data_IF_517588220131
#
_entry.id   IF_517588220131
#
_cell.length_a   1.000
_cell.length_b   1.000
_cell.length_c   1.000
_cell.angle_alpha   90.00
_cell.angle_beta   90.00
_cell.angle_gamma   90.00
#
_symmetry.space_group_name_H-M   'P 1'
#
loop_
_entity.id
_entity.type
_entity.pdbx_description
1 polymer ?
#
# COMPACT_ATOMS: atom_id res chain seq x y z
N UNK A 1 -15.76 -9.53 -18.77
CA UNK A 1 -14.49 -9.92 -18.48
C UNK A 1 -13.64 -8.79 -17.95
N UNK A 2 -13.77 -8.46 -16.55
CA UNK A 2 -13.16 -7.14 -16.49
C UNK A 2 -11.41 -7.16 -16.62
N UNK A 3 -10.89 -6.09 -17.03
CA UNK A 3 -9.24 -6.18 -16.85
C UNK A 3 -8.39 -6.13 -15.82
N UNK A 4 -8.10 -7.07 -15.90
CA UNK A 4 -7.17 -7.78 -14.12
C UNK A 4 -5.62 -7.39 -14.88
N UNK A 5 -4.84 -5.84 -14.85
CA UNK A 5 -4.14 -5.49 -15.34
C UNK A 5 -3.94 -4.68 -13.82
N UNK A 6 -4.30 -4.91 -12.35
CA UNK A 6 -3.77 -4.27 -11.45
C UNK A 6 -2.10 -4.80 -11.41
N UNK A 7 -1.42 -3.64 -11.51
CA UNK A 7 0.11 -3.40 -11.47
C UNK A 7 0.34 -4.18 -10.06
N UNK A 8 1.19 -5.19 -9.82
CA UNK A 8 1.81 -5.71 -8.36
C UNK A 8 1.74 -4.57 -7.49
N UNK A 9 2.61 -3.28 -7.75
CA UNK A 9 2.62 -2.12 -6.64
C UNK A 9 0.97 -1.68 -6.62
N UNK A 10 -0.12 -1.74 -7.00
CA UNK A 10 -1.67 -1.14 -6.61
C UNK A 10 -2.28 -2.65 -5.47
N UNK A 11 -1.22 -3.68 -6.00
CA UNK A 11 -1.96 -4.59 -5.23
C UNK A 11 -1.60 -4.27 -3.53
N UNK A 12 -0.13 -4.21 -3.46
CA UNK A 12 0.81 -4.41 -2.24
C UNK A 12 0.30 -2.75 -1.75
N UNK A 13 -0.37 -1.90 -2.17
CA UNK A 13 -0.56 -0.51 -1.50
C UNK A 13 -2.17 -1.29 -1.12
N UNK A 14 -3.01 -1.37 -1.43
CA UNK A 14 -4.43 -2.06 -0.98
C UNK A 14 -4.20 -3.07 0.14
N UNK A 15 -3.29 -3.94 0.23
CA UNK A 15 -2.84 -4.78 1.13
C UNK A 15 -2.30 -3.81 2.28
N UNK A 16 -1.59 -2.97 2.65
CA UNK A 16 -1.04 -2.38 3.46
C UNK A 16 -2.35 -1.35 4.07
N UNK A 17 -3.26 -0.50 2.93
CA UNK A 17 -3.68 0.37 3.56
C UNK A 17 -4.53 -0.59 4.42
N UNK A 18 -5.22 -1.77 4.08
CA UNK A 18 -6.30 -3.14 4.95
C UNK A 18 -5.49 -3.04 5.86
N UNK A 19 -4.40 -3.63 5.76
CA UNK A 19 -3.03 -4.07 7.18
C UNK A 19 -3.40 -2.92 8.53
N UNK A 20 -3.35 -1.43 7.74
CA UNK A 20 -3.36 -0.24 8.84
C UNK A 20 -5.05 -0.31 9.23
N UNK A 21 -5.88 -0.31 8.46
CA UNK A 21 -7.37 -0.31 8.70
C UNK A 21 -7.39 -1.53 9.87
N UNK A 22 -7.36 -2.28 9.65
CA UNK A 22 -7.50 -3.59 10.74
C UNK A 22 -6.67 -3.71 12.26
N UNK A 23 -5.79 -3.66 11.46
CA UNK A 23 -4.56 -3.80 12.81
C UNK A 23 -4.04 -2.10 13.76
N UNK A 24 -4.43 -1.10 13.28
CA UNK A 24 -4.02 -0.26 13.76
C UNK A 24 -5.36 1.37 13.48
N UNK A 25 -6.74 0.80 12.70
CA UNK A 25 -7.92 1.58 13.44
C UNK A 25 -7.85 2.63 11.52
N UNK A 26 -6.52 2.73 10.66
CA UNK A 26 -6.41 3.94 10.40
C UNK A 26 -6.80 3.84 8.97
N UNK A 27 -7.80 4.47 8.47
CA UNK A 27 -8.78 4.74 7.32
C UNK A 27 -8.23 5.71 6.40
N UNK A 28 -7.14 5.03 4.94
CA UNK A 28 -6.82 5.89 4.08
C UNK A 28 -7.65 5.70 3.11
N UNK A 29 -9.04 4.71 2.64
CA UNK A 29 -9.28 4.30 1.52
C UNK A 29 -9.88 5.42 0.52
N UNK A 30 -10.52 6.89 1.57
CA UNK A 30 -10.73 8.32 0.77
C UNK A 30 -9.68 9.07 -0.09
N UNK A 31 -8.51 8.70 -0.07
CA UNK A 31 -6.98 9.53 -0.58
C UNK A 31 -7.28 9.19 -2.19
N UNK A 32 -6.40 9.94 -2.59
CA UNK A 32 -6.22 9.79 -4.20
C UNK A 32 -5.00 8.74 -3.95
N UNK A 33 -5.00 7.56 -4.66
CA UNK A 33 -4.08 6.07 -4.88
C UNK A 33 -2.58 7.03 -5.26
N UNK A 34 -2.10 8.04 -6.28
CA UNK A 34 -2.12 8.08 -6.51
C UNK A 34 -0.66 8.48 -5.26
N UNK A 35 -1.54 9.46 -4.66
CA UNK A 35 -0.49 10.02 -3.32
C UNK A 35 -0.17 9.14 -2.51
N UNK A 36 -0.99 8.28 -2.21
CA UNK A 36 -0.63 7.30 -1.29
C UNK A 36 0.18 6.87 -1.86
N UNK A 37 0.63 5.81 -2.86
CA UNK A 37 1.65 5.18 -3.76
C UNK A 37 2.63 5.62 -4.03
N UNK A 38 2.94 6.77 -3.82
CA UNK A 38 4.06 8.12 -3.41
C UNK A 38 4.78 8.11 -2.13
N UNK A 39 3.53 7.84 -0.82
CA UNK A 39 4.18 8.21 0.17
C UNK A 39 4.56 7.14 0.70
N UNK A 40 3.68 5.73 0.17
CA UNK A 40 3.92 4.40 0.78
C UNK A 40 5.28 3.93 0.38
N UNK A 41 5.58 4.36 -0.92
CA UNK A 41 7.15 3.92 -1.87
C UNK A 41 8.19 4.75 -1.29
N UNK A 42 8.15 6.40 -0.78
CA UNK A 42 9.05 6.81 0.05
C UNK A 42 9.22 5.96 1.27
N UNK A 43 8.19 6.02 2.17
CA UNK A 43 8.13 5.28 3.31
C UNK A 43 9.37 3.62 2.99
N UNK A 44 8.84 2.41 2.08
CA UNK A 44 9.84 1.58 1.93
C UNK A 44 11.25 1.76 1.81
N UNK A 45 11.46 3.25 1.04
CA UNK A 45 12.79 2.86 0.45
C UNK A 45 13.37 3.86 2.03
N UNK A 46 12.92 4.49 2.29
CA UNK A 46 13.44 4.98 4.37
C UNK A 46 13.91 3.82 5.05
N UNK A 47 12.82 3.00 4.80
CA UNK A 47 12.80 2.03 5.85
C UNK A 47 14.01 1.09 5.22
N UNK A 48 14.47 1.25 4.41
CA UNK A 48 15.66 -0.06 3.55
C UNK A 48 14.81 -1.51 2.49
N UNK A 49 13.21 -1.06 2.50
CA UNK A 49 12.10 -2.12 1.64
C UNK A 49 12.70 -1.89 0.46
N UNK A 50 12.51 -3.19 -0.21
CA UNK A 50 12.45 -3.35 -1.40
C UNK A 50 11.02 -3.03 -1.93
N UNK A 51 10.09 -3.29 -0.93
CA UNK A 51 8.53 -3.56 -1.59
C UNK A 51 7.60 -3.03 -0.77
N UNK A 52 6.24 -2.83 -1.20
CA UNK A 52 5.55 -2.05 -0.10
C UNK A 52 4.53 -3.43 0.96
N UNK A 53 5.10 -4.56 0.27
CA UNK A 53 4.61 -6.02 0.61
C UNK A 53 5.39 -5.48 2.32
N UNK A 54 6.73 -5.52 2.17
CA UNK A 54 7.75 -5.68 3.54
C UNK A 54 7.19 -4.44 4.50
N UNK A 55 6.32 -3.57 4.21
CA UNK A 55 5.88 -2.77 5.08
C UNK A 55 4.97 -3.63 6.10
N UNK A 56 4.39 -4.70 5.02
CA UNK A 56 3.13 -5.48 6.53
C UNK A 56 3.67 -6.05 7.45
N UNK A 57 2.68 -6.12 8.60
CA UNK A 57 3.32 -6.77 9.68
C UNK A 57 2.96 -8.28 9.48
N UNK A 58 3.59 -8.72 10.60
CA UNK A 58 4.39 -10.29 10.14
C UNK A 58 3.45 -10.56 11.23
#
# INVERSE_FOLDING_TARGET
MPARSSSVHSIELDLFIEALARRHGYDFRNYARASLKRRVAALATRLGCGSIAELLPR
#
